data_IF_798397931095
#
_entry.id   IF_798397931095
#
_cell.length_a   1.000
_cell.length_b   1.000
_cell.length_c   1.000
_cell.angle_alpha   90.00
_cell.angle_beta   90.00
_cell.angle_gamma   90.00
#
_symmetry.space_group_name_H-M   'P 1'
#
loop_
_entity.id
_entity.type
_entity.pdbx_description
1 polymer ?
#
# COMPACT_ATOMS: atom_id res chain seq x y z
N UNK A 1 4.68 4.62 -3.93
CA UNK A 1 5.39 4.58 -4.89
C UNK A 1 7.21 4.20 -4.89
N UNK A 2 7.45 3.64 -4.06
CA UNK A 2 9.05 2.65 -3.58
C UNK A 2 8.51 1.23 -3.35
N UNK A 3 8.10 0.39 -3.84
CA UNK A 3 8.04 -1.30 -3.96
C UNK A 3 7.77 -1.69 -5.20
N UNK A 4 8.23 -2.65 -4.66
CA UNK A 4 7.50 -4.17 -5.42
C UNK A 4 8.37 -4.84 -7.09
N UNK A 5 9.33 -3.96 -7.63
CA UNK A 5 10.37 -4.29 -8.70
C UNK A 5 11.87 -4.49 -8.23
N UNK A 6 12.79 -5.86 -8.54
CA UNK A 6 13.83 -5.82 -7.97
C UNK A 6 14.18 -4.85 -8.80
N UNK A 7 14.32 -4.27 -9.89
CA UNK A 7 14.84 -2.74 -9.96
C UNK A 7 15.02 -1.53 -8.98
N UNK A 8 13.78 -1.61 -8.16
CA UNK A 8 13.53 -0.67 -7.19
C UNK A 8 14.34 -0.82 -5.95
N UNK A 9 14.31 -2.48 -5.74
CA UNK A 9 15.08 -3.21 -4.31
C UNK A 9 16.38 -2.91 -4.78
N UNK A 10 17.12 -2.76 -6.09
CA UNK A 10 18.45 -2.56 -6.17
C UNK A 10 19.22 -1.36 -5.88
N UNK A 11 18.39 -0.46 -6.39
CA UNK A 11 18.58 1.38 -6.75
C UNK A 11 17.42 1.93 -5.31
N UNK A 12 17.17 1.33 -4.23
CA UNK A 12 16.77 1.83 -3.27
C UNK A 12 15.63 2.80 -3.51
N UNK A 13 14.70 2.65 -4.35
CA UNK A 13 13.70 3.53 -4.84
C UNK A 13 14.19 4.92 -5.70
N UNK A 14 15.68 4.92 -5.92
CA UNK A 14 16.33 5.87 -6.86
C UNK A 14 15.84 5.78 -8.33
N UNK A 15 15.62 4.40 -9.11
CA UNK A 15 15.24 4.27 -10.30
C UNK A 15 13.72 4.63 -10.26
N UNK A 16 12.90 4.26 -9.18
CA UNK A 16 11.56 4.82 -9.58
C UNK A 16 11.18 6.76 -9.13
N UNK A 17 11.98 7.12 -8.14
CA UNK A 17 11.68 8.32 -8.36
C UNK A 17 12.50 9.15 -9.49
N UNK A 18 13.09 8.39 -10.50
CA UNK A 18 13.73 8.97 -11.32
C UNK A 18 12.56 8.66 -12.68
N UNK A 19 11.94 7.44 -12.93
CA UNK A 19 10.86 7.43 -13.35
C UNK A 19 9.79 8.15 -13.15
N UNK A 20 9.39 8.62 -11.67
CA UNK A 20 7.95 9.15 -11.28
C UNK A 20 8.33 11.00 -12.29
N UNK A 21 9.73 11.44 -11.81
CA UNK A 21 10.51 12.37 -12.00
C UNK A 21 10.11 12.57 -14.01
N UNK A 22 10.26 11.77 -14.50
CA UNK A 22 9.79 11.32 -15.84
C UNK A 22 8.34 11.49 -16.07
N UNK A 23 7.29 10.96 -15.75
CA UNK A 23 5.83 10.80 -15.34
C UNK A 23 5.57 12.31 -14.81
N UNK A 24 6.32 12.92 -14.00
CA UNK A 24 5.73 14.39 -13.19
C UNK A 24 4.59 14.46 -12.65
N UNK A 25 3.94 13.78 -12.09
CA UNK A 25 2.84 14.02 -11.61
C UNK A 25 2.90 15.39 -10.32
N UNK A 26 1.52 15.91 -10.77
CA UNK A 26 1.37 16.93 -10.06
C UNK A 26 1.19 17.10 -8.16
N UNK A 27 1.24 16.46 -7.91
CA UNK A 27 1.06 15.89 -6.06
C UNK A 27 0.94 14.40 -5.86
N UNK A 28 2.11 14.02 -4.81
CA UNK A 28 1.63 12.42 -4.23
C UNK A 28 2.00 12.70 -3.01
N UNK A 29 1.08 11.67 -2.54
CA UNK A 29 1.37 11.23 -1.04
C UNK A 29 2.26 10.51 -0.85
N UNK A 30 2.75 10.05 0.74
CA UNK A 30 3.50 9.25 1.31
C UNK A 30 2.31 7.95 1.45
N UNK A 31 3.21 7.13 1.10
CA UNK A 31 3.35 5.60 1.80
C UNK A 31 4.05 5.00 2.25
N UNK A 32 3.66 3.60 3.07
CA UNK A 32 4.73 3.26 3.98
C UNK A 32 5.82 2.56 3.66
N UNK A 33 6.00 1.96 2.21
CA UNK A 33 7.08 1.29 1.37
C UNK A 33 8.06 2.68 1.33
N UNK A 34 8.02 4.37 1.73
CA UNK A 34 8.63 4.96 1.55
C UNK A 34 9.54 5.04 2.39
N UNK A 35 9.44 4.02 3.38
CA UNK A 35 10.53 4.12 4.71
C UNK A 35 10.97 3.00 4.78
N UNK A 36 10.99 2.15 4.03
CA UNK A 36 11.69 0.55 3.66
C UNK A 36 13.03 0.82 3.78
N UNK A 37 13.86 1.75 3.22
CA UNK A 37 15.01 2.26 3.62
C UNK A 37 15.56 3.06 4.20
N UNK A 38 14.42 3.64 5.21
CA UNK A 38 14.71 4.27 6.81
C UNK A 38 14.94 5.93 5.99
N UNK A 39 14.63 6.60 7.21
CA UNK A 39 14.07 8.25 6.71
C UNK A 39 15.53 8.93 6.55
N UNK A 40 16.92 8.40 6.85
CA UNK A 40 18.01 9.23 5.66
C UNK A 40 17.66 8.98 4.45
N UNK A 41 17.25 7.82 3.81
CA UNK A 41 16.92 7.47 2.56
C UNK A 41 15.54 8.33 2.00
N UNK A 42 14.71 8.30 2.83
CA UNK A 42 13.12 9.09 2.45
C UNK A 42 13.76 10.75 2.22
N UNK A 43 14.24 11.09 2.95
CA UNK A 43 14.57 12.35 3.20
C UNK A 43 15.68 12.45 1.45
N UNK A 44 16.28 11.82 1.47
CA UNK A 44 17.19 12.14 -0.12
C UNK A 44 16.26 11.71 -1.14
N UNK A 45 15.18 10.70 -1.46
CA UNK A 45 14.47 10.18 -2.64
C UNK A 45 13.40 11.88 -2.40
N UNK A 46 13.38 12.38 -1.44
CA UNK A 46 12.44 13.67 -1.21
C UNK A 46 12.96 14.78 -2.15
N UNK A 47 14.39 14.71 -1.42
CA UNK A 47 15.32 16.11 -2.51
C UNK A 47 15.57 15.78 -3.83
N UNK A 48 15.61 14.39 -4.53
CA UNK A 48 15.20 14.40 -5.76
C UNK A 48 14.24 14.59 -7.02
N UNK A 49 12.92 14.07 -6.47
CA UNK A 49 11.51 14.54 -6.53
C UNK A 49 11.35 15.62 -7.27
N UNK A 50 10.98 15.64 -8.17
CA UNK A 50 10.56 17.40 -9.24
C UNK A 50 9.05 17.35 -9.14
N UNK A 51 8.45 17.14 -8.48
CA UNK A 51 7.08 16.80 -8.28
C UNK A 51 6.88 17.13 -6.50
N UNK A 52 5.62 17.24 -6.07
CA UNK A 52 5.69 17.92 -4.72
C UNK A 52 5.09 16.78 -4.06
N UNK A 53 5.52 16.13 -2.82
CA UNK A 53 5.38 15.25 -1.93
C UNK A 53 4.81 16.14 -0.89
N UNK A 54 3.31 15.26 -0.19
CA UNK A 54 2.60 16.06 0.62
C UNK A 54 2.21 15.21 2.19
N UNK A 55 2.73 15.62 3.26
CA UNK A 55 2.22 14.75 4.11
C UNK A 55 1.80 15.60 5.82
N UNK A 56 0.51 15.57 6.27
CA UNK A 56 0.11 16.08 7.14
C UNK A 56 0.15 15.80 8.57
N UNK A 57 0.29 14.56 8.39
CA UNK A 57 0.72 13.94 10.31
C UNK A 57 1.84 13.25 10.51
N UNK A 58 2.87 13.36 9.54
CA UNK A 58 3.90 13.25 10.16
C UNK A 58 4.90 13.97 10.89
N UNK A 59 5.43 14.05 12.25
CA UNK A 59 6.14 15.18 12.62
C UNK A 59 7.62 14.80 13.51
N UNK A 60 8.37 15.46 13.07
CA UNK A 60 9.79 15.27 13.86
C UNK A 60 9.63 15.37 14.98
N UNK A 61 9.45 14.81 16.09
CA UNK A 61 9.43 14.72 17.58
C UNK A 61 10.03 16.29 18.19
N UNK A 62 11.16 16.23 18.51
CA UNK A 62 12.43 16.70 18.63
C UNK A 62 12.13 18.08 18.35
N UNK A 63 11.49 18.63 17.23
CA UNK A 63 11.25 20.02 17.15
C UNK A 63 10.00 20.62 16.71
N UNK A 64 9.03 19.26 17.07
CA UNK A 64 7.58 19.88 16.89
C UNK A 64 6.87 20.10 15.11
N UNK A 65 7.72 19.85 14.18
CA UNK A 65 7.42 20.11 12.91
C UNK A 65 6.94 18.93 11.72
N UNK A 66 6.01 19.04 11.18
CA UNK A 66 5.86 18.43 9.87
C UNK A 66 7.29 17.99 9.27
N UNK A 67 7.40 16.72 8.58
CA UNK A 67 8.55 15.90 8.00
C UNK A 67 8.38 16.62 6.82
N UNK A 68 7.44 16.52 6.45
CA UNK A 68 7.31 16.76 4.83
C UNK A 68 5.84 18.08 4.61
N UNK A 69 6.26 18.64 3.77
CA UNK A 69 5.12 19.89 3.46
C UNK A 69 3.52 19.23 3.56
N UNK A 70 2.82 19.84 4.27
CA UNK A 70 1.44 19.35 4.74
C UNK A 70 0.45 19.79 3.24
N UNK A 71 0.68 20.27 2.26
CA UNK A 71 -0.37 20.83 1.44
C UNK A 71 0.55 21.40 0.20
N UNK A 72 -0.36 21.34 -1.03
CA UNK A 72 -0.25 21.74 -2.27
C UNK A 72 -1.26 22.11 -2.52
N UNK A 73 -1.28 23.85 -3.27
CA UNK A 73 -2.66 24.18 -3.78
C UNK A 73 -1.81 23.95 -5.42
N UNK A 74 -2.42 23.85 -5.74
CA UNK A 74 -2.12 23.78 -7.53
C UNK A 74 -3.39 24.61 -8.26
N UNK A 75 -3.05 25.35 -9.09
CA UNK A 75 -4.21 26.04 -10.36
C UNK A 75 -4.20 25.43 -11.37
N UNK A 76 -5.46 24.64 -12.06
CA UNK A 76 -5.61 23.76 -12.79
C UNK A 76 -7.28 24.41 -13.41
N UNK A 77 -7.28 24.42 -14.87
CA UNK A 77 -8.77 24.94 -15.66
C UNK A 77 -9.04 26.18 -14.85
N UNK A 78 -8.20 27.31 -14.60
CA UNK A 78 -8.84 28.31 -13.48
C UNK A 78 -9.18 27.80 -12.42
N UNK A 79 -9.26 26.69 -11.58
CA UNK A 79 -9.70 26.27 -10.16
C UNK A 79 -8.52 26.06 -9.53
N UNK A 80 -8.36 26.47 -8.41
CA UNK A 80 -7.35 26.37 -7.12
C UNK A 80 -7.81 25.16 -6.10
N UNK A 81 -7.29 24.30 -6.64
CA UNK A 81 -7.22 23.17 -5.88
C UNK A 81 -6.18 22.69 -4.97
N UNK A 82 -6.54 22.47 -3.41
CA UNK A 82 -5.97 21.84 -2.41
C UNK A 82 -5.84 20.94 -2.17
N UNK A 83 -4.60 19.97 -1.89
CA UNK A 83 -4.14 18.95 -1.99
C UNK A 83 -3.46 18.42 -0.87
N UNK A 84 -3.34 17.87 0.57
CA UNK A 84 -3.28 17.07 1.28
C UNK A 84 -3.12 15.87 1.95
N UNK A 85 -2.02 15.24 2.46
CA UNK A 85 -1.96 14.14 2.43
C UNK A 85 -1.61 13.60 4.16
N UNK A 86 -2.17 11.79 4.20
CA UNK A 86 -2.60 11.33 5.29
C UNK A 86 -2.05 9.96 4.94
N UNK A 87 -1.07 9.15 5.72
CA UNK A 87 -0.43 7.81 5.88
C UNK A 87 -0.83 7.58 7.40
N UNK A 88 -0.82 6.02 6.90
CA UNK A 88 -1.20 4.83 7.83
C UNK A 88 -0.65 5.24 9.43
N UNK A 89 -1.05 5.10 10.70
CA UNK A 89 -0.75 5.01 11.85
C UNK A 89 0.35 3.27 12.11
N UNK A 90 -0.02 2.63 11.03
CA UNK A 90 0.92 1.30 11.32
C UNK A 90 2.31 1.18 10.85
N UNK A 91 2.43 1.96 10.10
CA UNK A 91 4.27 2.68 9.93
C UNK A 91 4.70 2.39 10.66
N UNK A 92 4.09 3.32 12.41
CA UNK A 92 4.66 3.70 13.45
C UNK A 92 5.73 2.18 14.28
N UNK A 93 5.34 1.37 13.87
CA UNK A 93 6.17 0.14 14.49
C UNK A 93 7.13 -0.53 13.93
N UNK A 94 7.33 0.11 12.36
CA UNK A 94 9.13 -0.42 11.94
C UNK A 94 9.36 1.31 12.19
N UNK A 95 8.54 2.17 12.23
CA UNK A 95 9.53 3.98 12.78
C UNK A 95 10.02 3.97 14.05
N UNK A 96 9.21 3.38 15.26
CA UNK A 96 9.32 2.96 16.60
C UNK A 96 10.69 3.30 17.29
N UNK A 97 11.28 2.59 16.31
CA UNK A 97 12.87 1.94 16.61
C UNK A 97 14.02 3.67 16.54
N UNK A 98 13.20 4.11 15.36
CA UNK A 98 13.86 5.64 14.98
C UNK A 98 13.89 7.00 16.20
N UNK A 99 14.31 7.21 17.64
CA UNK A 99 14.19 8.12 18.06
C UNK A 99 13.78 9.60 17.68
N UNK A 100 14.46 9.83 16.36
CA UNK A 100 13.81 10.73 15.67
C UNK A 100 12.34 11.20 14.70
N UNK A 101 12.27 10.21 14.73
CA UNK A 101 10.88 10.23 14.37
C UNK A 101 9.66 10.08 15.64
N UNK A 102 8.49 10.57 15.79
CA UNK A 102 7.78 10.38 16.85
C UNK A 102 6.68 10.91 17.18
N UNK A 103 5.78 11.04 16.29
CA UNK A 103 4.55 11.84 16.65
C UNK A 103 3.48 10.73 15.64
N UNK A 104 2.88 10.15 15.54
CA UNK A 104 1.95 9.65 14.56
C UNK A 104 0.70 10.14 15.78
N UNK A 105 -0.22 10.83 14.64
CA UNK A 105 -1.80 11.41 15.49
C UNK A 105 -2.71 9.68 15.17
N UNK A 106 -3.51 9.55 15.40
CA UNK A 106 -4.54 8.63 15.74
C UNK A 106 -5.14 9.17 14.87
N UNK A 107 -5.66 8.39 14.02
CA UNK A 107 -6.52 9.30 13.13
C UNK A 107 -7.62 10.45 13.15
N UNK A 108 -8.52 10.21 14.43
CA UNK A 108 -9.29 11.34 15.40
C UNK A 108 -8.25 12.74 15.08
N UNK A 109 -7.21 12.80 15.37
CA UNK A 109 -5.96 13.88 15.49
C UNK A 109 -4.90 14.41 13.83
N UNK A 110 -5.26 13.00 13.03
CA UNK A 110 -4.94 12.83 11.89
C UNK A 110 -5.79 14.13 10.83
N UNK A 111 -7.47 13.84 11.00
CA UNK A 111 -8.48 14.55 10.67
C UNK A 111 -8.28 16.08 10.91
N UNK A 112 -8.18 16.27 12.32
CA UNK A 112 -7.70 17.63 13.09
C UNK A 112 -6.55 17.94 12.20
N UNK A 113 -5.48 17.60 11.71
CA UNK A 113 -4.64 18.34 10.96
C UNK A 113 -4.87 18.71 9.59
N UNK A 114 -6.01 17.38 9.30
CA UNK A 114 -6.38 18.63 7.52
C UNK A 114 -7.11 19.31 8.21
N UNK A 115 -7.95 19.42 9.16
CA UNK A 115 -8.89 20.93 9.94
C UNK A 115 -8.30 21.93 9.70
N UNK A 116 -6.97 22.42 10.34
CA UNK A 116 -6.25 22.76 10.53
C UNK A 116 -5.54 23.59 9.43
N UNK A 117 -5.16 22.74 8.24
CA UNK A 117 -5.20 22.94 6.91
C UNK A 117 -5.91 23.82 6.37
N UNK A 118 -7.25 23.21 6.09
CA UNK A 118 -8.81 23.54 5.68
C UNK A 118 -8.58 24.91 6.05
N UNK A 119 -8.87 25.26 7.19
CA UNK A 119 -8.81 26.76 8.04
C UNK A 119 -7.98 27.73 7.67
N UNK A 120 -7.06 27.18 7.35
CA UNK A 120 -5.78 28.49 7.22
C UNK A 120 -6.29 29.21 6.00
N UNK A 121 -6.71 28.31 4.75
CA UNK A 121 -7.55 28.77 4.04
C UNK A 121 -8.77 29.12 3.21
N UNK A 122 -9.33 28.96 4.64
CA UNK A 122 -10.76 29.55 4.85
C UNK A 122 -11.39 30.67 3.78
N UNK A 123 -10.56 31.67 4.26
CA UNK A 123 -10.81 33.18 2.88
C UNK A 123 -10.25 33.26 1.46
N UNK A 124 -9.70 31.94 1.27
CA UNK A 124 -9.13 32.27 0.25
C UNK A 124 -10.02 31.30 -0.70
N UNK A 125 -9.73 31.61 -1.85
CA UNK A 125 -11.18 30.79 -3.05
C UNK A 125 -10.44 29.82 -2.90
N UNK A 126 -10.81 28.15 -2.65
CA UNK A 126 -10.31 27.30 -3.09
C UNK A 126 -11.22 26.45 -3.72
N UNK A 127 -11.48 26.42 -4.89
CA UNK A 127 -12.35 25.27 -5.39
C UNK A 127 -12.69 23.78 -5.09
N UNK A 128 -11.88 23.12 -4.95
CA UNK A 128 -12.00 21.97 -4.30
C UNK A 128 -10.62 21.42 -3.57
N UNK A 129 -10.81 20.82 -2.40
CA UNK A 129 -10.02 20.37 -1.42
C UNK A 129 -10.35 18.80 -1.64
N UNK A 130 -8.73 18.40 -1.86
CA UNK A 130 -8.53 16.84 -2.14
C UNK A 130 -7.49 16.47 -1.51
N UNK A 131 -8.21 14.77 -0.33
CA UNK A 131 -7.40 14.02 0.70
C UNK A 131 -6.27 12.95 -0.31
N UNK A 132 -5.46 12.88 0.26
CA UNK A 132 -4.36 11.81 -0.59
C UNK A 132 -4.05 10.95 0.86
N UNK A 133 -4.45 10.12 0.74
CA UNK A 133 -4.08 9.03 1.67
C UNK A 133 -3.90 7.76 1.60
N UNK A 134 -2.73 7.12 2.42
CA UNK A 134 -2.44 5.71 2.42
C UNK A 134 -2.94 5.53 3.74
N UNK A 135 -4.18 5.09 4.18
CA UNK A 135 -4.78 4.52 5.47
C UNK A 135 -5.38 3.09 5.58
N UNK A 136 -5.53 2.92 4.41
CA UNK A 136 -6.64 1.90 3.78
C UNK A 136 -8.17 2.48 3.73
N UNK A 137 -8.95 1.50 2.86
CA UNK A 137 -10.03 1.87 2.22
C UNK A 137 -11.72 2.08 3.80
N UNK A 138 -11.00 0.99 4.97
CA UNK A 138 -11.99 1.52 6.03
C UNK A 138 -11.80 2.12 6.88
N UNK A 139 -10.35 2.56 7.04
CA UNK A 139 -9.93 3.98 7.52
C UNK A 139 -10.15 5.26 6.89
N UNK A 140 -10.16 5.48 5.62
CA UNK A 140 -10.45 6.03 4.40
C UNK A 140 -12.31 6.61 4.98
N UNK A 141 -13.06 5.42 5.13
CA UNK A 141 -14.41 5.67 5.47
C UNK A 141 -14.71 6.07 6.71
N UNK A 142 -13.70 5.58 8.08
CA UNK A 142 -13.67 6.17 9.37
C UNK A 142 -13.65 7.49 9.15
N UNK A 143 -12.50 8.19 8.30
CA UNK A 143 -11.70 9.02 8.27
C UNK A 143 -12.74 10.48 7.86
N UNK A 144 -13.49 9.79 7.00
CA UNK A 144 -14.87 10.91 6.10
C UNK A 144 -15.28 11.30 7.10
N UNK A 145 -16.10 9.92 8.30
CA UNK A 145 -17.33 10.39 9.18
C UNK A 145 -16.35 11.80 10.78
N UNK A 146 -15.52 11.43 10.54
CA UNK A 146 -14.91 12.73 11.22
C UNK A 146 -14.12 13.78 10.94
N UNK A 147 -14.24 14.21 9.82
CA UNK A 147 -14.27 14.97 8.82
C UNK A 147 -15.20 16.19 8.79
N UNK A 148 -14.71 17.62 9.07
CA UNK A 148 -16.44 18.85 9.62
C UNK A 148 -16.70 18.44 8.35
N UNK A 149 -17.55 19.26 8.14
CA UNK A 149 -18.54 19.61 6.82
C UNK A 149 -17.78 20.76 6.27
N UNK A 150 -17.39 21.89 7.48
CA UNK A 150 -17.06 23.22 7.41
C UNK A 150 -15.49 23.43 6.57
N UNK A 151 -14.52 22.28 6.61
CA UNK A 151 -13.77 21.81 6.28
C UNK A 151 -13.84 22.13 4.73
N UNK A 152 -14.63 21.69 3.85
CA UNK A 152 -14.65 21.87 3.00
C UNK A 152 -13.84 20.61 1.73
N UNK A 153 -13.58 19.51 2.45
CA UNK A 153 -13.42 18.53 2.04
C UNK A 153 -14.13 17.69 1.01
N UNK A 154 -13.79 17.55 -0.54
CA UNK A 154 -14.65 16.88 -1.47
C UNK A 154 -14.29 15.63 -1.95
N UNK A 155 -13.15 15.26 -1.96
CA UNK A 155 -12.91 13.98 -2.91
C UNK A 155 -11.46 13.59 -1.57
N UNK A 156 -11.70 11.96 -0.98
CA UNK A 156 -10.62 11.32 -0.96
C UNK A 156 -9.80 10.30 -1.96
N UNK A 157 -8.84 10.17 -2.33
CA UNK A 157 -8.16 9.24 -3.02
C UNK A 157 -7.53 8.22 -2.01
N UNK A 158 -7.48 7.45 -2.31
CA UNK A 158 -7.14 6.31 -1.01
C UNK A 158 -6.01 5.30 -1.75
N UNK A 159 -5.23 4.78 -0.64
CA UNK A 159 -3.83 3.74 -0.97
C UNK A 159 -4.25 2.52 0.17
N UNK A 160 -2.84 1.75 0.23
CA UNK A 160 -2.50 1.14 0.98
C UNK A 160 -3.17 -0.72 0.94
N UNK A 161 -4.68 -0.27 1.46
CA UNK A 161 -5.73 -1.54 1.12
C UNK A 161 -5.81 -2.59 -0.10
N UNK A 162 -5.26 -1.92 -1.47
CA UNK A 162 -5.56 -1.87 -2.59
C UNK A 162 -6.49 -2.06 -3.13
N UNK A 163 -7.59 -1.93 -2.50
CA UNK A 163 -9.32 -1.96 -3.16
C UNK A 163 -9.37 -1.80 -4.44
N UNK A 164 -10.08 -2.03 -5.25
CA UNK A 164 -10.91 -1.20 -5.88
C UNK A 164 -12.25 -1.16 -6.52
N UNK A 165 -12.32 0.25 -6.17
CA UNK A 165 -13.77 0.70 -6.15
C UNK A 165 -14.54 0.72 -7.87
N UNK A 166 -14.80 0.02 -7.95
CA UNK A 166 -15.89 0.32 -9.63
C UNK A 166 -16.96 1.63 -9.48
N UNK A 167 -17.29 2.18 -8.56
CA UNK A 167 -17.91 3.22 -7.54
C UNK A 167 -17.41 3.82 -6.87
N UNK A 168 -17.11 5.32 -6.16
CA UNK A 168 -16.96 5.66 -5.60
C UNK A 168 -17.65 5.68 -4.32
N UNK A 169 -17.27 5.35 -3.15
CA UNK A 169 -17.94 5.97 -1.93
C UNK A 169 -18.54 7.16 -1.43
N UNK A 170 -19.44 7.56 -0.87
CA UNK A 170 -19.66 8.85 -0.38
C UNK A 170 -20.16 8.85 0.92
N UNK A 171 -19.37 9.34 1.84
CA UNK A 171 -19.55 9.74 3.09
C UNK A 171 -19.87 11.53 3.27
N UNK A 172 -20.62 12.07 4.45
CA UNK A 172 -21.18 13.32 4.42
C UNK A 172 -20.44 14.08 3.08
N UNK A 173 -21.09 14.11 1.90
CA UNK A 173 -20.94 14.34 0.88
C UNK A 173 -19.03 14.17 0.31
N UNK A 174 -18.20 13.61 1.07
CA UNK A 174 -17.08 13.22 0.70
C UNK A 174 -17.09 12.40 -0.60
N UNK A 175 -16.21 12.54 -1.79
CA UNK A 175 -16.81 11.33 -2.44
C UNK A 175 -14.89 10.86 -1.96
N UNK A 176 -14.81 9.07 -2.15
CA UNK A 176 -14.01 7.98 -1.91
C UNK A 176 -13.54 7.15 -2.79
N UNK A 177 -12.56 7.14 -3.25
CA UNK A 177 -12.03 5.89 -4.39
C UNK A 177 -10.57 5.83 -4.09
N UNK A 178 -10.61 4.23 -4.51
CA UNK A 178 -9.04 3.89 -4.83
C UNK A 178 -9.48 3.20 -6.37
N UNK A 179 -8.07 2.84 -7.07
CA UNK A 179 -8.15 2.30 -8.00
C UNK A 179 -6.97 0.71 -7.52
N UNK A 180 -6.77 -0.04 -7.15
CA UNK A 180 -6.41 -0.61 -7.26
C UNK A 180 -4.74 -0.83 -6.32
N UNK A 181 -3.72 -1.86 -7.01
CA UNK A 181 -2.52 -2.06 -7.09
C UNK A 181 -2.02 -2.21 -8.32
N UNK A 182 -0.45 -1.65 -8.61
CA UNK A 182 0.66 -2.49 -9.20
C UNK A 182 0.11 -1.96 -11.26
N UNK A 183 -0.10 -0.42 -10.97
CA UNK A 183 -0.40 -0.13 -11.83
C UNK A 183 -1.59 -0.75 -13.03
N UNK A 184 -2.17 -1.46 -12.60
CA UNK A 184 -3.13 -2.41 -13.13
C UNK A 184 -4.12 -1.14 -14.17
N UNK A 185 -4.40 -0.54 -13.55
CA UNK A 185 -5.64 0.54 -13.58
C UNK A 185 -5.55 1.96 -13.92
N UNK A 186 -6.03 3.12 -13.88
CA UNK A 186 -5.45 4.52 -13.67
C UNK A 186 -7.41 5.05 -13.26
N UNK A 187 -7.14 5.21 -12.49
CA UNK A 187 -8.74 5.68 -11.40
C UNK A 187 -9.17 7.50 -12.12
N UNK A 188 -9.82 7.36 -13.05
CA UNK A 188 -10.22 8.48 -13.62
C UNK A 188 -11.43 9.75 -12.94
N UNK A 189 -11.34 10.56 -12.55
CA UNK A 189 -12.63 10.86 -12.44
C UNK A 189 -12.35 12.43 -13.24
N UNK A 190 -13.25 12.62 -13.58
CA UNK A 190 -14.18 13.96 -14.44
C UNK A 190 -15.02 14.75 -13.83
N UNK A 191 -14.77 15.95 -13.14
CA UNK A 191 -15.52 16.74 -12.09
C UNK A 191 -15.99 17.85 -12.69
N UNK A 192 -17.42 18.24 -12.03
CA UNK A 192 -17.78 19.68 -12.51
C UNK A 192 -17.76 20.22 -11.05
N UNK A 193 -17.00 21.53 -11.22
CA UNK A 193 -17.09 22.21 -9.53
C UNK A 193 -17.88 23.65 -10.00
N UNK A 194 -18.46 23.63 -9.60
CA UNK A 194 -19.51 25.10 -9.17
C UNK A 194 -18.84 26.17 -8.46
N UNK A 195 -18.54 27.13 -9.12
CA UNK A 195 -17.05 27.90 -8.26
C UNK A 195 -18.07 29.15 -7.23
N UNK A 196 -19.31 29.51 -7.43
CA UNK A 196 -20.12 30.58 -6.48
C UNK A 196 -20.19 29.43 -5.47
N UNK A 197 -20.21 28.21 -5.29
CA UNK A 197 -20.67 26.81 -3.85
C UNK A 197 -19.17 26.35 -3.41
N UNK A 198 -18.03 26.36 -4.27
CA UNK A 198 -16.95 25.49 -3.91
C UNK A 198 -16.86 24.21 -3.62
N UNK A 199 -18.17 23.52 -4.90
CA UNK A 199 -18.71 22.28 -4.42
C UNK A 199 -18.64 21.28 -5.86
N UNK A 200 -18.50 20.23 -5.32
CA UNK A 200 -18.91 18.68 -6.55
C UNK A 200 -20.15 18.54 -7.19
N UNK A 201 -20.70 19.36 -8.17
CA UNK A 201 -21.86 19.12 -8.75
C UNK A 201 -22.14 18.29 -9.37
N UNK A 202 -21.18 17.76 -10.26
CA UNK A 202 -21.59 16.27 -11.26
C UNK A 202 -20.11 15.23 -10.90
N UNK A 203 -19.92 14.31 -11.10
CA UNK A 203 -19.00 13.85 -11.72
C UNK A 203 -19.00 12.56 -12.03
N UNK A 204 -18.11 12.15 -13.09
CA UNK A 204 -17.75 10.92 -13.49
C UNK A 204 -16.63 9.95 -13.01
N UNK A 205 -16.89 9.09 -12.54
CA UNK A 205 -15.94 8.01 -12.44
C UNK A 205 -15.10 6.68 -13.13
N UNK A 206 -14.43 6.31 -13.68
CA UNK A 206 -14.15 5.71 -14.41
C UNK A 206 -12.65 4.62 -14.17
N UNK A 207 -12.71 3.27 -14.01
CA UNK A 207 -11.71 2.56 -13.95
C UNK A 207 -10.72 2.20 -14.94
N UNK A 208 -9.91 2.51 -15.73
CA UNK A 208 -9.45 2.56 -16.96
C UNK A 208 -8.17 1.39 -16.65
N UNK A 209 -8.21 0.11 -17.28
CA UNK A 209 -7.24 -0.85 -17.41
C UNK A 209 -5.93 -0.33 -18.19
N UNK A 210 -4.73 -0.49 -17.25
CA UNK A 210 -3.47 -0.32 -18.57
C UNK A 210 -3.07 -1.51 -19.00
N UNK A 211 -3.46 -1.60 -20.35
CA UNK A 211 -2.91 -2.69 -21.16
C UNK A 211 -2.62 -1.56 -22.57
N UNK A 212 -1.56 -3.13 -23.52
CA UNK A 212 -1.47 -2.82 -25.13
C UNK A 212 -2.25 -1.93 -26.08
N UNK A 213 -3.69 -1.87 -25.41
CA UNK A 213 -4.54 -1.32 -26.06
C UNK A 213 -4.48 -0.03 -25.80
N UNK A 214 -4.53 0.98 -24.76
CA UNK A 214 -4.34 2.03 -24.19
C UNK A 214 -3.99 3.06 -24.50
N UNK A 215 -2.53 2.75 -24.89
CA UNK A 215 -1.53 3.84 -25.71
C UNK A 215 -0.50 2.65 -26.01
N UNK A 216 0.29 3.54 -26.94
CA UNK A 216 1.40 2.81 -26.97
C UNK A 216 2.19 3.41 -26.28
N UNK A 217 3.58 2.21 -25.87
CA UNK A 217 4.90 2.49 -24.89
C UNK A 217 5.53 3.57 -25.59
N UNK A 218 5.82 4.61 -24.30
CA UNK A 218 6.59 6.12 -24.70
C UNK A 218 8.19 5.09 -24.73
N UNK A 219 8.53 5.66 -26.05
CA UNK A 219 9.88 5.12 -26.45
C UNK A 219 10.87 5.46 -25.37
N UNK A 220 11.15 6.86 -25.05
CA UNK A 220 11.79 6.98 -24.11
C UNK A 220 11.95 6.28 -22.95
N UNK A 221 11.06 6.63 -21.99
CA UNK A 221 10.78 5.83 -20.94
C UNK A 221 10.63 4.60 -21.30
N UNK A 222 10.76 3.37 -21.98
CA UNK A 222 10.85 1.97 -22.01
C UNK A 222 12.24 2.16 -21.93
N UNK A 223 13.57 2.83 -23.05
CA UNK A 223 14.89 2.76 -22.92
C UNK A 223 15.51 3.55 -21.52
N UNK A 224 14.83 3.61 -20.80
CA UNK A 224 15.06 5.00 -19.06
C UNK A 224 14.88 3.43 -18.57
N UNK A 225 13.58 2.68 -18.98
CA UNK A 225 13.48 1.88 -18.03
C UNK A 225 14.52 0.61 -18.07
N UNK A 226 15.01 0.13 -19.17
CA UNK A 226 15.32 -1.13 -19.62
C UNK A 226 16.92 -0.87 -19.55
N UNK A 227 17.28 0.78 -19.21
CA UNK A 227 18.72 0.53 -18.60
C UNK A 227 18.54 0.30 -17.18
N UNK A 228 18.19 0.32 -16.63
CA UNK A 228 18.09 0.01 -14.93
C UNK A 228 18.15 -1.90 -15.17
N UNK A 229 16.94 -2.08 -15.93
CA UNK A 229 16.68 -3.57 -15.98
C UNK A 229 18.13 -4.72 -16.18
N UNK A 230 18.30 -4.10 -17.49
CA UNK A 230 19.72 -4.62 -17.93
C UNK A 230 21.00 -5.08 -16.80
N UNK A 231 20.97 -4.01 -15.66
CA UNK A 231 21.91 -3.93 -14.66
C UNK A 231 21.44 -5.03 -13.67
N UNK A 232 20.35 -5.32 -13.73
CA UNK A 232 19.27 -6.16 -12.58
C UNK A 232 19.30 -7.46 -13.23
N UNK A 233 18.70 -7.46 -14.00
CA UNK A 233 18.75 -9.08 -15.15
C UNK A 233 19.54 -9.79 -15.07
N UNK A 234 21.22 -9.01 -15.17
CA UNK A 234 22.63 -10.03 -15.51
C UNK A 234 22.86 -10.32 -13.80
N UNK A 235 22.58 -9.30 -12.91
CA UNK A 235 23.00 -9.76 -11.77
C UNK A 235 22.26 -10.83 -11.02
N UNK A 236 20.81 -10.80 -11.26
CA UNK A 236 19.68 -11.81 -11.06
C UNK A 236 19.61 -12.98 -11.71
N UNK A 237 19.81 -12.97 -12.98
CA UNK A 237 19.22 -14.36 -13.96
C UNK A 237 19.75 -15.84 -13.81
N UNK A 238 20.76 -15.56 -12.43
CA UNK A 238 21.27 -16.94 -12.05
C UNK A 238 19.52 -18.09 -11.55
N UNK A 239 19.77 -19.29 -12.51
CA UNK A 239 18.87 -20.67 -12.17
C UNK A 239 19.22 -20.77 -10.91
N UNK A 240 18.15 -20.80 -9.35
CA UNK A 240 18.24 -21.13 -8.37
C UNK A 240 17.58 -22.40 -8.34
N UNK A 241 16.63 -22.73 -8.97
CA UNK A 241 15.47 -24.32 -8.38
C UNK A 241 14.77 -24.67 -9.81
N UNK A 242 14.42 -25.29 -9.78
CA UNK A 242 13.40 -26.57 -11.04
C UNK A 242 12.47 -26.93 -9.81
N UNK A 243 11.10 -26.05 -10.02
CA UNK A 243 10.18 -26.85 -9.70
C UNK A 243 9.72 -28.20 -10.42
N UNK A 244 8.78 -29.12 -10.12
CA UNK A 244 8.17 -30.01 -10.94
C UNK A 244 6.74 -29.70 -11.73
N UNK A 245 6.22 -28.35 -11.23
CA UNK A 245 5.09 -27.59 -12.13
C UNK A 245 5.28 -25.98 -11.53
N UNK A 246 4.72 -25.38 -12.23
CA UNK A 246 4.48 -23.79 -11.99
C UNK A 246 3.59 -24.07 -10.77
N UNK A 247 4.07 -23.08 -9.78
CA UNK A 247 3.02 -22.76 -8.63
C UNK A 247 2.19 -21.63 -8.98
N UNK A 248 1.06 -21.83 -7.96
CA UNK A 248 0.50 -20.29 -8.09
C UNK A 248 -0.38 -19.54 -6.68
N UNK A 249 -0.70 -18.55 -7.12
CA UNK A 249 -0.82 -17.48 -5.45
C UNK A 249 -2.00 -16.19 -6.36
N UNK A 250 -2.96 -16.72 -7.00
CA UNK A 250 -4.10 -16.36 -7.56
C UNK A 250 -4.42 -15.01 -6.77
N UNK A 251 -4.65 -15.12 -5.86
CA UNK A 251 -5.92 -14.42 -4.15
C UNK A 251 -5.08 -14.70 -3.08
N UNK A 252 -5.04 -13.92 -2.76
CA UNK A 252 -4.63 -13.88 -1.19
C UNK A 252 -5.41 -14.55 0.06
N UNK A 253 -6.72 -14.52 -0.17
CA UNK A 253 -7.57 -15.20 0.51
C UNK A 253 -8.31 -16.20 0.58
N UNK A 254 -7.29 -17.19 -0.06
CA UNK A 254 -7.40 -18.63 -0.48
C UNK A 254 -6.04 -19.33 -0.44
N UNK A 255 -6.14 -20.71 0.17
CA UNK A 255 -4.42 -21.58 0.31
C UNK A 255 -4.82 -21.84 -1.09
N UNK A 256 -3.13 -21.41 -1.35
CA UNK A 256 -2.54 -21.34 -2.45
C UNK A 256 -1.24 -22.63 -2.87
N UNK A 257 -0.98 -23.13 -4.06
CA UNK A 257 0.16 -24.38 -3.88
C UNK A 257 1.40 -23.61 -3.46
N UNK A 258 1.51 -22.12 -4.31
CA UNK A 258 2.73 -21.13 -3.77
C UNK A 258 3.06 -20.68 -2.29
N UNK A 259 1.87 -20.59 -1.41
CA UNK A 259 1.76 -20.43 -0.36
C UNK A 259 1.99 -21.27 0.40
N UNK A 260 1.53 -22.34 0.54
CA UNK A 260 1.93 -23.84 0.70
C UNK A 260 3.34 -24.15 0.81
N UNK A 261 4.02 -23.95 -0.69
CA UNK A 261 5.61 -24.20 -0.65
C UNK A 261 6.62 -23.40 0.43
N UNK A 262 5.96 -22.11 0.39
CA UNK A 262 7.05 -21.26 1.29
C UNK A 262 6.87 -21.07 2.63
N UNK A 263 5.62 -21.54 3.40
CA UNK A 263 5.27 -22.00 4.66
C UNK A 263 5.65 -23.05 4.91
N UNK A 264 5.58 -24.04 3.73
CA UNK A 264 6.82 -25.33 4.12
C UNK A 264 8.17 -25.30 4.70
N UNK A 265 8.78 -24.34 3.92
CA UNK A 265 10.32 -24.38 3.79
C UNK A 265 10.39 -23.54 4.89
N UNK A 266 9.31 -22.32 5.27
CA UNK A 266 9.71 -21.74 6.41
C UNK A 266 9.86 -22.60 7.93
N UNK A 267 8.64 -23.35 7.80
CA UNK A 267 8.36 -24.13 8.87
C UNK A 267 9.64 -25.83 9.01
N UNK A 268 10.08 -26.03 7.86
CA UNK A 268 10.99 -26.69 7.86
C UNK A 268 12.22 -26.92 8.48
N UNK A 269 12.84 -24.81 8.18
CA UNK A 269 13.90 -24.40 8.53
C UNK A 269 13.86 -23.54 10.14
N UNK A 270 12.63 -23.65 10.75
CA UNK A 270 12.52 -23.21 11.88
C UNK A 270 11.85 -23.86 12.84
N UNK A 271 11.89 -24.99 12.76
CA UNK A 271 11.74 -26.28 13.62
C UNK A 271 10.14 -25.75 14.58
N UNK A 272 9.34 -25.00 13.66
CA UNK A 272 8.20 -24.44 14.32
C UNK A 272 7.35 -25.74 14.12
N UNK A 273 5.89 -26.16 15.08
CA UNK A 273 5.44 -27.07 14.78
C UNK A 273 4.01 -26.21 13.89
N UNK A 274 4.03 -25.17 13.84
CA UNK A 274 3.20 -24.63 13.03
C UNK A 274 3.81 -23.20 12.25
N UNK A 275 3.90 -23.09 11.09
CA UNK A 275 3.92 -21.57 10.52
C UNK A 275 3.11 -20.82 9.95
N UNK A 276 2.95 -19.43 10.30
CA UNK A 276 1.91 -18.42 9.49
C UNK A 276 2.32 -17.38 9.08
N UNK A 277 2.47 -17.49 7.63
CA UNK A 277 3.00 -16.42 6.72
C UNK A 277 2.04 -15.28 5.88
N UNK A 278 2.04 -14.53 6.12
CA UNK A 278 1.32 -13.60 5.76
C UNK A 278 0.96 -13.62 3.85
N UNK A 279 -0.46 -13.93 3.52
CA UNK A 279 -0.40 -14.52 1.75
C UNK A 279 0.29 -12.86 1.27
N UNK A 280 0.00 -11.77 1.80
CA UNK A 280 0.20 -10.48 0.76
C UNK A 280 1.63 -9.92 1.32
N UNK A 281 2.59 -11.24 1.56
CA UNK A 281 3.79 -11.22 1.65
C UNK A 281 4.55 -11.90 0.05
N UNK A 282 3.89 -12.27 -0.50
CA UNK A 282 3.70 -13.21 -1.69
C UNK A 282 3.19 -12.29 -2.82
N UNK A 283 4.19 -11.96 -3.75
CA UNK A 283 4.31 -10.87 -4.73
C UNK A 283 3.65 -10.81 -6.07
N UNK A 284 4.18 -12.27 -6.25
CA UNK A 284 3.83 -12.86 -7.63
C UNK A 284 2.42 -13.74 -7.65
N UNK A 285 1.81 -13.78 -9.01
CA UNK A 285 0.58 -14.48 -8.81
C UNK A 285 0.93 -16.15 -9.15
N UNK A 286 2.22 -16.30 -10.04
CA UNK A 286 2.74 -17.42 -9.84
C UNK A 286 4.19 -17.76 -10.26
N UNK A 287 4.59 -18.81 -10.12
CA UNK A 287 6.22 -18.75 -9.92
C UNK A 287 6.56 -20.42 -10.29
N UNK A 288 7.75 -20.35 -11.25
CA UNK A 288 8.25 -21.78 -12.05
C UNK A 288 7.49 -22.10 -13.28
N UNK A 289 8.19 -23.17 -13.58
CA UNK A 289 8.90 -24.10 -13.11
C UNK A 289 10.34 -23.81 -13.17
N UNK A 290 10.90 -23.03 -13.74
CA UNK A 290 12.31 -22.95 -13.72
C UNK A 290 12.23 -21.50 -13.00
N UNK A 291 12.55 -21.48 -11.67
CA UNK A 291 12.96 -20.21 -10.65
C UNK A 291 14.37 -19.66 -10.97
N UNK A 292 14.65 -18.74 -11.50
CA UNK A 292 15.81 -17.34 -11.18
C UNK A 292 15.36 -16.86 -9.69
N UNK A 293 16.75 -16.03 -9.33
CA UNK A 293 16.88 -15.71 -8.45
C UNK A 293 16.12 -14.07 -8.51
N UNK A 294 15.84 -13.57 -9.70
CA UNK A 294 14.91 -12.59 -9.95
C UNK A 294 13.88 -12.75 -9.69
N UNK A 295 13.12 -14.03 -9.88
CA UNK A 295 11.56 -14.57 -9.62
C UNK A 295 11.41 -14.50 -8.10
N UNK A 296 12.50 -15.10 -7.26
CA UNK A 296 12.55 -15.27 -6.43
C UNK A 296 12.29 -14.09 -5.70
N UNK A 297 12.91 -13.17 -5.43
CA UNK A 297 12.94 -12.35 -4.57
C UNK A 297 11.57 -11.09 -5.50
N UNK A 298 11.73 -11.73 -6.37
CA UNK A 298 10.22 -10.82 -7.33
C UNK A 298 8.86 -11.31 -5.83
N UNK A 299 8.82 -12.84 -5.82
CA UNK A 299 8.19 -13.47 -5.01
C UNK A 299 7.82 -13.29 -3.87
N UNK A 300 9.10 -12.64 -3.07
CA UNK A 300 9.41 -12.79 -1.93
C UNK A 300 10.21 -11.49 -1.33
N UNK A 301 10.24 -9.95 -1.57
CA UNK A 301 10.88 -9.29 -1.82
C UNK A 301 11.43 -9.03 -0.55
N UNK A 302 10.63 -9.14 1.03
CA UNK A 302 11.04 -8.75 2.05
C UNK A 302 12.35 -9.49 2.93
N UNK A 303 13.03 -8.83 3.75
CA UNK A 303 13.62 -8.93 4.22
C UNK A 303 13.73 -9.46 5.92
N UNK A 304 12.32 -10.15 5.77
CA UNK A 304 11.88 -9.89 7.07
C UNK A 304 12.61 -11.09 7.93
N UNK A 305 12.50 -10.78 9.43
CA UNK A 305 12.63 -11.88 10.53
C UNK A 305 11.81 -12.96 10.70
N UNK A 306 11.64 -14.25 11.11
CA UNK A 306 11.05 -15.39 11.78
C UNK A 306 11.13 -14.91 13.16
N UNK A 307 9.68 -14.49 13.68
CA UNK A 307 9.88 -14.43 14.98
C UNK A 307 8.79 -16.05 15.40
N UNK A 308 9.25 -16.56 16.83
CA UNK A 308 9.28 -17.65 17.34
C UNK A 308 8.26 -17.39 18.91
N UNK A 309 7.26 -17.86 19.20
CA UNK A 309 6.11 -18.10 20.45
C UNK A 309 6.02 -19.25 20.45
N UNK A 310 5.86 -19.56 21.78
CA UNK A 310 5.60 -20.18 22.40
C UNK A 310 4.01 -20.32 22.72
N UNK A 311 2.54 -20.45 22.15
CA UNK A 311 1.70 -20.42 22.41
C UNK A 311 0.88 -21.60 22.52
N UNK A 312 -0.40 -21.99 23.28
CA UNK A 312 -1.29 -22.76 24.15
C UNK A 312 -1.94 -23.51 22.57
N UNK A 313 -2.86 -24.64 22.33
CA UNK A 313 -3.79 -24.82 21.50
C UNK A 313 -5.02 -23.79 21.84
N UNK A 314 -5.37 -23.62 22.78
CA UNK A 314 -6.52 -22.57 22.95
C UNK A 314 -6.65 -21.27 22.00
N UNK A 315 -4.85 -20.77 22.59
CA UNK A 315 -4.42 -19.56 21.81
C UNK A 315 -4.57 -19.54 20.00
N UNK A 316 -4.00 -20.90 19.76
CA UNK A 316 -3.89 -21.11 18.18
C UNK A 316 -5.38 -20.77 17.75
N UNK A 317 -6.44 -21.82 18.66
CA UNK A 317 -7.51 -21.14 17.87
C UNK A 317 -8.17 -20.41 17.97
N UNK A 318 -7.78 -19.51 18.70
CA UNK A 318 -8.31 -17.94 18.47
C UNK A 318 -7.45 -17.17 17.45
N UNK A 319 -6.37 -17.53 16.99
CA UNK A 319 -5.65 -16.62 16.29
C UNK A 319 -6.24 -17.42 14.71
N UNK A 320 -6.75 -18.51 14.81
CA UNK A 320 -7.82 -19.19 13.56
C UNK A 320 -8.82 -18.25 13.62
N UNK A 321 -9.49 -18.20 14.79
CA UNK A 321 -11.21 -17.56 14.36
C UNK A 321 -11.02 -16.64 13.98
N UNK A 322 -9.58 -15.71 14.60
CA UNK A 322 -9.90 -13.87 14.63
C UNK A 322 -9.71 -14.20 12.67
N UNK A 323 -8.63 -14.94 12.37
CA UNK A 323 -8.43 -15.00 10.71
C UNK A 323 -9.54 -15.30 9.93
N UNK A 324 -10.72 -16.13 10.41
CA UNK A 324 -11.50 -16.86 9.69
C UNK A 324 -12.67 -16.03 9.58
N UNK A 325 -12.66 -15.76 11.23
CA UNK A 325 -14.23 -15.30 11.47
C UNK A 325 -14.72 -13.62 11.13
N UNK A 326 -13.63 -13.06 10.41
CA UNK A 326 -14.48 -11.16 10.06
C UNK A 326 -14.54 -11.34 8.68
N UNK A 327 -15.89 -11.03 7.98
CA UNK A 327 -16.52 -11.52 6.98
C UNK A 327 -16.85 -10.01 6.30
N UNK A 328 -15.82 -8.96 7.07
CA UNK A 328 -15.81 -7.46 6.11
C UNK A 328 -14.21 -7.22 6.13
N UNK A 329 -13.48 -7.86 6.56
CA UNK A 329 -11.78 -7.82 6.40
C UNK A 329 -11.62 -8.98 5.37
N UNK A 330 -10.93 -8.76 4.08
CA UNK A 330 -10.67 -9.43 3.20
C UNK A 330 -9.44 -10.25 4.08
N UNK A 331 -10.32 -11.73 4.21
CA UNK A 331 -9.58 -12.83 5.16
C UNK A 331 -7.97 -12.95 4.57
N UNK A 332 -7.00 -12.68 5.49
CA UNK A 332 -6.04 -12.36 5.15
C UNK A 332 -5.20 -14.22 5.17
N UNK A 333 -5.55 -14.57 4.49
CA UNK A 333 -5.42 -16.15 3.99
C UNK A 333 -4.18 -16.11 4.69
N UNK A 334 -3.83 -16.76 5.55
CA UNK A 334 -2.20 -17.15 5.76
C UNK A 334 -2.15 -18.26 5.67
N UNK A 335 -0.99 -18.74 4.71
CA UNK A 335 -0.52 -20.10 4.64
C UNK A 335 -0.30 -20.49 5.51
N UNK A 336 -0.78 -21.88 6.00
CA UNK A 336 -0.51 -22.69 7.65
C UNK A 336 -0.32 -23.68 6.70
N UNK A 337 0.66 -24.32 7.93
CA UNK A 337 0.98 -25.84 7.82
C UNK A 337 1.72 -26.30 9.21
N UNK A 338 0.66 -27.46 9.47
CA UNK A 338 0.82 -28.31 10.58
C UNK A 338 1.93 -29.17 10.26
N UNK A 339 2.74 -28.85 11.04
CA UNK A 339 3.97 -30.06 11.18
C UNK A 339 3.97 -30.72 11.84
N UNK A 340 3.87 -31.99 11.48
CA UNK A 340 3.31 -33.49 12.62
C UNK A 340 2.41 -33.06 13.26
N UNK A 341 1.30 -33.83 13.38
CA UNK A 341 -0.21 -33.97 14.02
C UNK A 341 -0.01 -34.80 15.48
N UNK A 342 0.19 -34.10 16.48
CA UNK A 342 -0.33 -35.15 17.73
C UNK A 342 -1.37 -35.59 17.61
N UNK A 343 -1.66 -37.00 17.69
CA UNK A 343 -3.09 -37.69 17.11
C UNK A 343 -4.29 -36.87 17.74
N UNK A 344 -3.83 -36.23 18.65
CA UNK A 344 -5.28 -35.20 19.50
C UNK A 344 -5.64 -34.18 19.07
N UNK A 345 -4.66 -33.83 18.14
CA UNK A 345 -5.33 -32.13 17.69
C UNK A 345 -5.99 -32.32 16.12
N UNK A 346 -5.65 -33.49 15.53
CA UNK A 346 -6.29 -33.69 14.34
C UNK A 346 -7.59 -33.84 14.49
N UNK A 347 -8.52 -34.18 15.35
CA UNK A 347 -9.70 -34.60 15.25
C UNK A 347 -10.63 -33.48 15.87
N UNK A 348 -10.23 -32.31 16.32
CA UNK A 348 -10.93 -30.90 17.54
C UNK A 348 -10.61 -29.51 16.11
N UNK A 349 -9.42 -29.93 15.53
CA UNK A 349 -9.31 -29.09 14.19
C UNK A 349 -9.72 -29.25 13.05
N UNK A 350 -10.25 -30.47 12.58
CA UNK A 350 -10.83 -30.86 11.31
C UNK A 350 -12.11 -30.88 11.10
N UNK A 351 -13.08 -30.52 12.69
CA UNK A 351 -14.19 -30.31 12.82
C UNK A 351 -14.91 -28.75 12.76
N UNK A 352 -13.56 -28.00 12.88
CA UNK A 352 -13.70 -26.71 13.11
C UNK A 352 -12.70 -26.27 11.56
N UNK A 353 -12.10 -26.89 10.70
CA UNK A 353 -11.72 -26.10 9.75
C UNK A 353 -12.28 -26.83 8.42
N UNK A 354 -13.47 -27.60 8.61
CA UNK A 354 -14.39 -27.36 7.33
C UNK A 354 -15.37 -26.44 7.26
N UNK A 355 -15.59 -25.38 7.97
CA UNK A 355 -16.19 -24.20 8.29
C UNK A 355 -15.48 -23.21 7.73
N UNK A 356 -14.19 -23.23 7.47
CA UNK A 356 -13.54 -21.90 7.22
C UNK A 356 -13.45 -21.95 4.97
#
# INVERSE_FOLDING_TARGET
>A
MVQGSLIDAEYKGISTMEIMNYLAPDVVALGNHEFDYGLPHLLFLEKMANFPIVNANLYIKKYNKRLMNPYKIINKAGLDILFTGIITEKIMDTLKQDPLIGSFVTLQEASCEVGKICNAYKNDDIDLTILLTHIGYESDLELAKLLKPEWGVDLIIGGHSHTVLAKPAKINKILIAQAGVGSDQIGRFDIVVDDDTNAIVDYQWQLIPIDENLAKPDTRLTEFINSFKKKVDRKYAGVISKLAQKLTHPQRETETSLGNLIANIFADNSLADVMLVGSGSIRVKELGPLVTLSDFLACFPYDDSLQRFAITGEQLLNIFSHSCGRPTVPARANAIRLTKPSRQFMTTAKSNLKRC
#
